data_IF_618135244774
#
_entry.id   IF_618135244774
#
_cell.length_a   1.000
_cell.length_b   1.000
_cell.length_c   1.000
_cell.angle_alpha   90.00
_cell.angle_beta   90.00
_cell.angle_gamma   90.00
#
_symmetry.space_group_name_H-M   'P 1'
#
loop_
_entity.id
_entity.type
_entity.pdbx_description
1 polymer ?
#
# COMPACT_ATOMS: atom_id res chain seq x y z
N UNK A 1 -3.70 -9.47 23.74
CA UNK A 1 -4.90 -8.53 23.43
C UNK A 1 -4.18 -7.60 22.14
N UNK A 2 -2.80 -6.63 22.40
CA UNK A 2 -2.32 -5.53 21.15
C UNK A 2 -1.95 -5.97 19.80
N UNK A 3 -1.25 -7.34 19.59
CA UNK A 3 -1.07 -7.92 18.87
C UNK A 3 -2.16 -8.31 17.74
N UNK A 4 -3.03 -8.95 18.45
CA UNK A 4 -4.63 -9.21 17.49
C UNK A 4 -5.12 -8.08 17.12
N UNK A 5 -5.49 -6.99 17.78
CA UNK A 5 -5.75 -5.93 16.90
C UNK A 5 -4.93 -4.69 16.42
N UNK A 6 -3.92 -5.46 16.51
CA UNK A 6 -2.97 -4.72 15.77
C UNK A 6 -3.00 -5.81 13.72
N UNK A 7 -3.20 -7.23 13.74
CA UNK A 7 -4.18 -7.85 12.82
C UNK A 7 -5.13 -7.39 12.28
N UNK A 8 -6.22 -7.16 13.17
CA UNK A 8 -7.60 -6.47 12.67
C UNK A 8 -7.28 -5.63 12.05
N UNK A 9 -6.33 -4.63 12.52
CA UNK A 9 -6.40 -2.92 12.06
C UNK A 9 -5.04 -3.50 10.37
N UNK A 10 -4.67 -4.34 10.29
CA UNK A 10 -3.97 -4.52 9.26
C UNK A 10 -5.05 -5.15 7.89
N UNK A 11 -6.03 -6.18 8.57
CA UNK A 11 -6.77 -7.05 7.31
C UNK A 11 -7.79 -5.71 6.88
N UNK A 12 -8.56 -5.30 7.84
CA UNK A 12 -9.25 -3.86 7.40
C UNK A 12 -8.51 -2.99 6.64
N UNK A 13 -7.28 -2.03 7.07
CA UNK A 13 -6.93 -1.52 6.10
C UNK A 13 -6.41 -2.12 4.41
N UNK A 14 -6.24 -3.89 4.05
CA UNK A 14 -5.84 -3.93 3.20
C UNK A 14 -6.87 -4.11 2.25
N UNK A 15 -8.07 -4.75 3.19
CA UNK A 15 -9.46 -4.87 2.70
C UNK A 15 -9.87 -3.29 2.41
N UNK A 16 -9.88 -2.54 2.58
CA UNK A 16 -10.22 -1.58 2.44
C UNK A 16 -9.85 -0.69 1.06
N UNK A 17 -8.00 -1.09 0.98
CA UNK A 17 -7.34 -0.59 -0.09
C UNK A 17 -7.28 -1.45 -1.38
N UNK A 18 -7.95 -2.38 -1.24
CA UNK A 18 -8.37 -3.37 -2.21
C UNK A 18 -9.98 -2.50 -2.86
N UNK A 19 -10.75 -1.92 -2.48
CA UNK A 19 -12.01 -1.22 -2.66
C UNK A 19 -11.06 -0.06 -3.81
N UNK A 20 -9.88 -0.05 -4.04
CA UNK A 20 -9.42 1.37 -4.53
C UNK A 20 -9.54 0.87 -6.37
N UNK A 21 -9.71 -0.69 -6.24
CA UNK A 21 -9.70 -1.03 -7.85
C UNK A 21 -11.01 -0.10 -8.35
N UNK A 22 -12.39 -0.72 -7.92
CA UNK A 22 -13.56 -0.09 -8.31
C UNK A 22 -13.60 1.61 -8.74
N UNK A 23 -12.97 1.77 -7.51
CA UNK A 23 -12.71 3.80 -7.50
C UNK A 23 -11.94 3.79 -8.46
N UNK A 24 -11.06 3.46 -8.70
CA UNK A 24 -9.95 3.70 -10.24
C UNK A 24 -10.37 3.89 -11.54
N UNK A 25 -11.73 2.56 -11.25
CA UNK A 25 -12.24 2.17 -13.10
C UNK A 25 -13.16 3.42 -13.17
N UNK A 26 -13.58 4.28 -11.84
CA UNK A 26 -14.61 4.90 -12.78
C UNK A 26 -13.49 6.83 -13.14
N UNK A 27 -12.20 6.56 -12.62
CA UNK A 27 -11.86 7.49 -12.91
C UNK A 27 -10.53 7.43 -14.27
N UNK A 28 -9.92 6.35 -13.97
CA UNK A 28 -8.57 5.91 -14.80
C UNK A 28 -9.01 5.93 -16.40
N UNK A 29 -10.06 6.02 -16.63
CA UNK A 29 -10.12 6.45 -18.21
C UNK A 29 -10.45 7.92 -18.35
N UNK A 30 -9.91 8.81 -17.29
CA UNK A 30 -10.54 10.12 -17.60
C UNK A 30 -9.35 11.43 -17.07
N UNK A 31 -8.79 10.46 -16.38
CA UNK A 31 -7.53 11.04 -15.16
C UNK A 31 -6.40 10.28 -14.72
N UNK A 32 -4.97 11.27 -15.15
CA UNK A 32 -3.95 10.37 -14.89
C UNK A 32 -3.62 10.26 -13.66
N UNK A 33 -2.81 9.19 -13.42
CA UNK A 33 -2.92 8.74 -12.03
C UNK A 33 -2.24 9.64 -11.04
N UNK A 34 -1.23 10.31 -11.26
CA UNK A 34 -0.77 11.50 -10.39
C UNK A 34 -1.91 12.39 -9.95
N UNK A 35 -2.83 12.58 -11.29
CA UNK A 35 -3.90 13.56 -10.67
C UNK A 35 -4.67 13.02 -10.38
N UNK A 36 -5.22 11.63 -10.22
CA UNK A 36 -6.17 10.85 -8.80
C UNK A 36 -5.46 11.34 -7.93
N UNK A 37 -4.00 10.49 -7.79
CA UNK A 37 -3.17 10.80 -6.03
C UNK A 37 -3.50 11.98 -5.71
N UNK A 38 -3.24 13.33 -6.30
CA UNK A 38 -2.87 14.18 -6.07
C UNK A 38 -4.68 15.04 -5.26
N UNK A 39 -5.53 14.50 -6.27
CA UNK A 39 -6.84 15.16 -6.10
C UNK A 39 -7.48 14.35 -4.55
N UNK A 40 -7.23 13.24 -4.76
CA UNK A 40 -7.60 12.32 -3.50
C UNK A 40 -6.67 13.21 -2.28
N UNK A 41 -5.51 12.97 -2.36
CA UNK A 41 -4.97 13.62 -0.99
C UNK A 41 -5.29 14.71 -0.42
N UNK A 42 -5.39 16.15 -1.71
CA UNK A 42 -6.01 17.25 -1.51
C UNK A 42 -7.13 17.06 -0.83
N UNK A 43 -8.39 16.44 -1.56
CA UNK A 43 -9.41 15.88 -1.44
C UNK A 43 -9.85 15.59 0.32
N UNK A 44 -8.84 14.72 0.59
CA UNK A 44 -8.87 14.18 2.00
C UNK A 44 -8.04 15.29 2.82
N UNK A 45 -6.62 15.57 2.77
CA UNK A 45 -6.34 16.75 3.17
C UNK A 45 -7.26 18.37 3.95
N UNK A 46 -8.08 18.62 2.86
CA UNK A 46 -9.23 19.54 3.14
C UNK A 46 -10.32 19.23 4.34
N UNK A 47 -10.86 18.28 4.12
CA UNK A 47 -11.53 17.79 4.70
C UNK A 47 -11.53 16.93 6.16
N UNK A 48 -9.94 16.11 6.36
CA UNK A 48 -9.40 16.02 7.79
C UNK A 48 -8.44 16.78 8.28
N UNK A 49 -7.98 17.94 7.65
CA UNK A 49 -7.42 18.99 8.68
C UNK A 49 -7.61 19.44 9.94
N UNK A 50 -8.81 20.01 9.23
CA UNK A 50 -9.53 20.63 10.76
C UNK A 50 -10.48 19.87 12.04
N UNK A 51 -10.45 19.01 11.50
CA UNK A 51 -10.55 17.76 12.73
C UNK A 51 -9.01 17.57 13.52
N UNK A 52 -7.90 17.30 12.43
CA UNK A 52 -6.84 17.10 13.67
C UNK A 52 -5.57 17.89 13.40
N UNK A 53 -6.01 19.18 13.17
CA UNK A 53 -5.26 20.75 13.09
C UNK A 53 -4.94 20.40 14.84
N UNK A 54 -5.61 20.57 15.92
CA UNK A 54 -5.16 20.75 17.20
C UNK A 54 -4.22 19.93 17.87
N UNK A 55 -4.22 18.15 17.35
CA UNK A 55 -3.79 17.55 17.57
C UNK A 55 -2.54 17.10 16.50
N UNK A 56 -2.37 17.77 15.55
CA UNK A 56 -1.02 18.36 14.67
C UNK A 56 -0.48 19.18 15.28
N UNK A 57 -1.28 20.22 15.73
CA UNK A 57 -0.09 21.64 16.29
C UNK A 57 0.33 21.15 17.91
N UNK A 58 0.05 20.20 18.43
CA UNK A 58 0.36 19.44 19.65
C UNK A 58 1.72 18.39 19.27
N UNK A 59 1.98 17.83 18.38
CA UNK A 59 2.44 16.61 17.85
C UNK A 59 3.72 17.21 16.83
N UNK A 60 3.93 18.49 16.25
CA UNK A 60 4.69 18.91 15.44
C UNK A 60 5.95 19.34 16.13
N UNK A 61 5.77 20.45 17.62
CA UNK A 61 6.94 21.03 18.20
C UNK A 61 7.09 19.97 19.20
N UNK A 62 6.85 18.21 18.83
CA UNK A 62 7.51 17.51 19.75
C UNK A 62 8.50 16.54 18.78
N UNK A 63 8.02 16.75 17.28
CA UNK A 63 9.05 16.15 16.15
C UNK A 63 10.42 16.46 16.01
N UNK A 64 11.23 15.42 15.96
CA UNK A 64 12.71 15.43 15.72
C UNK A 64 12.94 15.93 14.35
N UNK A 65 14.28 16.56 14.17
CA UNK A 65 14.40 16.48 12.39
C UNK A 65 14.34 15.38 11.88
N UNK A 66 14.64 14.20 12.75
CA UNK A 66 14.83 12.53 12.48
C UNK A 66 13.38 12.39 12.32
N UNK A 67 12.09 12.57 12.43
CA UNK A 67 10.85 12.44 12.53
C UNK A 67 10.52 12.74 11.30
N UNK A 68 10.69 14.23 10.69
CA UNK A 68 10.52 14.53 9.94
C UNK A 68 11.40 13.76 8.25
N UNK A 69 12.44 13.62 8.34
CA UNK A 69 12.88 12.56 7.60
C UNK A 69 12.18 11.22 7.04
N UNK A 70 11.55 10.58 8.47
CA UNK A 70 10.88 9.53 7.95
C UNK A 70 10.02 9.76 7.55
N UNK A 71 9.36 10.61 8.14
CA UNK A 71 7.77 11.16 7.19
C UNK A 71 8.07 11.59 5.30
N UNK A 72 9.44 12.21 5.32
CA UNK A 72 9.72 12.61 3.89
C UNK A 72 10.24 11.18 3.63
N UNK A 73 10.70 10.56 3.70
CA UNK A 73 11.64 9.17 2.79
C UNK A 73 10.08 8.13 2.77
N UNK A 74 9.19 8.14 4.03
CA UNK A 74 7.92 7.06 4.30
C UNK A 74 6.98 7.67 2.92
N UNK A 75 6.85 9.29 2.48
CA UNK A 75 6.05 9.68 1.46
C UNK A 75 6.43 9.40 0.17
N UNK A 76 7.77 9.39 -0.04
CA UNK A 76 8.84 9.81 -1.55
C UNK A 76 8.43 8.52 -1.81
N UNK A 77 8.89 7.14 -0.67
CA UNK A 77 8.98 5.52 -0.78
C UNK A 77 7.85 5.05 -1.09
N UNK A 78 7.02 5.35 -0.05
CA UNK A 78 5.29 4.62 -0.07
C UNK A 78 4.69 5.26 -0.99
N UNK A 79 4.44 6.19 -1.12
CA UNK A 79 3.67 6.86 -2.41
C UNK A 79 3.75 7.34 -3.78
N UNK A 80 5.04 8.26 -3.65
CA UNK A 80 5.60 9.00 -4.95
C UNK A 80 6.28 8.09 -5.92
N UNK A 81 7.11 7.39 -5.26
CA UNK A 81 8.26 6.53 -6.00
C UNK A 81 7.43 5.40 -6.51
N UNK A 82 6.89 4.75 -5.73
CA UNK A 82 5.90 3.41 -5.52
C UNK A 82 4.74 3.84 -7.31
N UNK A 83 4.37 5.07 -7.20
CA UNK A 83 3.63 5.27 -8.26
C UNK A 83 3.89 5.71 -9.43
N UNK A 84 5.46 6.46 -9.13
CA UNK A 84 5.86 6.68 -11.12
C UNK A 84 6.80 5.21 -11.59
N UNK A 85 7.21 4.23 -10.89
CA UNK A 85 8.09 3.23 -11.33
C UNK A 85 6.97 2.32 -11.98
N UNK A 86 5.75 2.07 -10.79
CA UNK A 86 4.49 1.44 -11.30
C UNK A 86 4.16 2.01 -12.88
N UNK A 87 4.05 3.18 -12.99
CA UNK A 87 3.11 3.95 -13.98
C UNK A 87 4.45 3.84 -15.32
N UNK A 88 5.08 4.27 -14.84
CA UNK A 88 6.19 3.65 -16.24
C UNK A 88 6.88 2.43 -16.45
N UNK A 89 6.18 1.75 -15.32
CA UNK A 89 6.70 0.34 -15.93
C UNK A 89 5.41 -0.26 -16.75
N UNK A 90 4.50 0.21 -16.46
CA UNK A 90 2.66 -0.53 -17.30
C UNK A 90 3.04 0.13 -18.41
N UNK A 91 3.68 1.14 -19.01
CA UNK A 91 3.88 1.87 -20.17
C UNK A 91 4.61 1.50 -21.21
N UNK A 92 5.47 -0.61 -20.63
CA UNK A 92 6.65 -0.84 -21.25
C UNK A 92 6.23 -2.48 -20.85
N UNK A 93 5.35 -2.78 -20.20
CA UNK A 93 5.04 -4.02 -19.23
C UNK A 93 3.51 -4.50 -19.18
N UNK A 94 3.08 -5.35 -19.35
CA UNK A 94 1.31 -5.60 -19.40
C UNK A 94 1.08 -5.62 -17.73
N UNK A 95 -0.31 -5.22 -17.51
CA UNK A 95 -0.93 -5.06 -16.56
C UNK A 95 -0.68 -5.96 -15.12
N UNK A 96 -1.14 -7.87 -16.26
CA UNK A 96 -0.69 -9.00 -15.30
C UNK A 96 0.31 -9.17 -14.84
N UNK A 97 1.69 -9.04 -15.91
CA UNK A 97 3.08 -8.98 -15.84
C UNK A 97 3.80 -8.06 -14.40
N UNK A 98 3.16 -7.02 -14.24
CA UNK A 98 3.10 -6.10 -13.64
C UNK A 98 2.84 -6.28 -11.65
N UNK A 99 1.31 -7.07 -11.69
CA UNK A 99 0.89 -6.94 -10.72
C UNK A 99 1.79 -8.61 -10.03
N UNK A 100 2.05 -9.21 -10.90
CA UNK A 100 2.56 -10.72 -11.04
C UNK A 100 4.23 -10.33 -9.72
N UNK A 101 4.79 -9.35 -10.58
CA UNK A 101 6.03 -8.61 -9.87
C UNK A 101 6.00 -7.79 -8.58
N UNK A 102 4.29 -6.77 -8.77
CA UNK A 102 4.37 -6.12 -7.43
C UNK A 102 3.32 -7.45 -6.07
N UNK A 103 3.68 -8.60 -6.87
CA UNK A 103 3.11 -9.88 -5.59
C UNK A 103 3.98 -10.48 -5.12
N UNK A 104 5.52 -10.09 -5.21
CA UNK A 104 6.40 -10.17 -4.61
C UNK A 104 6.98 -9.19 -3.69
N UNK A 105 6.52 -7.90 -3.87
CA UNK A 105 6.97 -7.32 -2.12
C UNK A 105 6.48 -8.10 -1.40
N UNK A 106 5.91 -8.76 -0.57
CA UNK A 106 5.86 -9.54 0.43
C UNK A 106 7.34 -9.88 0.87
N UNK A 107 8.28 -10.72 -0.21
CA UNK A 107 9.29 -11.36 0.06
C UNK A 107 10.39 -10.49 -0.15
N UNK A 108 10.15 -9.21 -0.87
CA UNK A 108 11.24 -8.00 -0.85
C UNK A 108 11.16 -7.76 1.18
N UNK A 109 9.80 -7.31 1.42
CA UNK A 109 9.27 -6.65 2.73
C UNK A 109 10.11 -7.53 3.42
N UNK A 110 9.53 -9.14 3.65
CA UNK A 110 10.58 -9.78 4.43
C UNK A 110 11.96 -9.96 4.56
N UNK A 111 12.53 -9.90 3.38
CA UNK A 111 14.35 -9.94 3.37
C UNK A 111 14.56 -8.75 4.30
N UNK A 112 13.92 -7.39 3.78
CA UNK A 112 14.31 -6.23 4.39
C UNK A 112 14.36 -6.12 5.75
N UNK A 113 13.31 -6.71 6.12
CA UNK A 113 12.34 -6.99 7.75
C UNK A 113 13.86 -7.82 8.19
N UNK A 114 14.28 -8.67 7.73
CA UNK A 114 15.24 -9.85 8.46
C UNK A 114 16.75 -9.23 8.62
N UNK A 115 17.02 -7.93 7.81
CA UNK A 115 18.54 -7.46 6.99
C UNK A 115 18.59 -6.14 8.05
N UNK A 116 17.23 -5.84 7.82
CA UNK A 116 17.33 -4.42 8.51
C UNK A 116 16.73 -4.32 10.04
N UNK A 117 15.75 -4.63 10.52
CA UNK A 117 14.89 -4.55 11.66
C UNK A 117 15.32 -5.48 12.59
N UNK A 118 16.41 -7.11 11.76
CA UNK A 118 16.82 -7.73 12.54
C UNK A 118 15.77 -8.87 13.47
N UNK A 119 14.84 -8.72 12.55
CA UNK A 119 13.41 -9.98 12.57
C UNK A 119 13.84 -11.24 12.14
N UNK A 120 12.97 -11.94 13.47
CA UNK A 120 12.87 -13.64 13.30
C UNK A 120 12.20 -13.86 12.14
N UNK A 121 12.42 -14.73 11.35
CA UNK A 121 11.32 -15.56 10.69
C UNK A 121 11.16 -16.75 11.09
N UNK A 122 10.41 -17.63 11.66
CA UNK A 122 9.64 -18.77 11.83
C UNK A 122 9.46 -19.58 10.30
N UNK A 123 9.80 -20.61 10.38
CA UNK A 123 8.91 -21.45 9.19
C UNK A 123 8.01 -21.47 8.85
N UNK A 124 6.94 -21.03 9.73
CA UNK A 124 5.86 -21.26 9.60
C UNK A 124 5.35 -19.58 8.80
N UNK A 125 6.10 -18.44 9.37
CA UNK A 125 6.28 -17.30 8.73
C UNK A 125 6.58 -17.35 7.42
N UNK A 126 7.60 -17.90 7.12
CA UNK A 126 8.09 -18.17 5.75
C UNK A 126 6.88 -19.30 4.83
N UNK A 127 6.67 -20.27 5.35
CA UNK A 127 5.50 -20.50 4.57
C UNK A 127 4.43 -19.93 4.02
N UNK A 128 3.90 -19.20 4.92
CA UNK A 128 2.92 -17.79 5.27
C UNK A 128 3.03 -16.81 3.54
N UNK A 129 4.30 -16.73 3.65
CA UNK A 129 4.38 -15.21 3.08
C UNK A 129 4.88 -16.41 0.98
N UNK A 130 5.21 -17.50 1.60
CA UNK A 130 5.58 -18.41 0.21
C UNK A 130 3.93 -18.86 -0.10
N UNK A 131 2.88 -19.09 0.29
CA UNK A 131 1.78 -19.31 0.04
C UNK A 131 0.90 -18.07 -0.96
N UNK A 132 1.42 -16.76 0.15
CA UNK A 132 0.35 -15.66 -0.19
C UNK A 132 1.16 -15.18 -1.29
N UNK A 133 2.42 -15.00 -1.78
CA UNK A 133 3.16 -15.01 -3.41
C UNK A 133 2.35 -15.90 -3.84
N UNK A 134 2.60 -17.28 -4.41
CA UNK A 134 2.57 -17.99 -5.05
C UNK A 134 0.94 -17.56 -5.15
N UNK A 135 -0.08 -17.18 -4.04
CA UNK A 135 -1.05 -16.96 -4.84
C UNK A 135 -1.42 -15.72 -4.83
N UNK A 136 -0.70 -14.45 -5.30
CA UNK A 136 -0.73 -13.71 -6.17
C UNK A 136 -0.37 -13.94 -7.07
N UNK A 137 0.55 -14.90 -7.55
CA UNK A 137 1.06 -15.32 -8.94
C UNK A 137 -0.08 -15.96 -9.45
N UNK A 138 -1.02 -16.67 -8.88
CA UNK A 138 -2.65 -17.26 -9.53
C UNK A 138 -3.39 -15.83 -9.65
N UNK A 139 -3.23 -15.23 -8.86
CA UNK A 139 -4.53 -14.41 -9.48
C UNK A 139 -4.27 -13.28 -10.39
N UNK A 140 -3.13 -13.60 -11.02
CA UNK A 140 -2.33 -12.82 -11.85
C UNK A 140 -2.67 -13.06 -13.50
N UNK A 141 -2.19 -14.32 -13.25
CA UNK A 141 -2.22 -15.30 -14.49
C UNK A 141 -1.12 -15.26 -15.33
N UNK A 142 -0.15 -16.27 -14.96
CA UNK A 142 1.19 -15.93 -15.85
C UNK A 142 1.12 -15.98 -16.90
N UNK A 143 0.95 -15.40 -18.12
CA UNK A 143 1.65 -15.39 -19.29
C UNK A 143 2.86 -14.36 -19.65
N UNK A 144 4.09 -15.40 -20.31
CA UNK A 144 4.94 -14.76 -20.81
C UNK A 144 5.22 -14.10 -22.15
N UNK A 145 5.27 -12.70 -21.91
CA UNK A 145 5.35 -12.38 -23.03
C UNK A 145 6.69 -12.09 -23.75
N UNK A 146 6.84 -11.68 -25.27
CA UNK A 146 7.99 -11.62 -26.09
C UNK A 146 8.93 -10.69 -25.07
N UNK A 147 10.12 -11.64 -24.86
CA UNK A 147 10.99 -10.65 -24.49
C UNK A 147 12.01 -9.84 -24.69
N UNK A 148 11.42 -8.74 -25.42
CA UNK A 148 12.06 -7.27 -25.95
C UNK A 148 12.49 -6.52 -24.74
N UNK A 149 13.33 -5.49 -25.43
CA UNK A 149 14.30 -4.85 -24.21
C UNK A 149 13.29 -3.88 -23.51
N UNK A 150 12.54 -3.26 -24.21
CA UNK A 150 11.41 -2.45 -23.32
C UNK A 150 10.52 -2.84 -22.61
N UNK A 151 10.38 -4.32 -22.91
CA UNK A 151 9.65 -5.25 -21.82
C UNK A 151 10.23 -5.76 -20.62
N UNK A 152 11.70 -5.74 -20.78
CA UNK A 152 12.43 -6.25 -19.64
C UNK A 152 12.80 -4.56 -18.71
N UNK A 153 12.76 -3.47 -19.07
CA UNK A 153 12.66 -2.27 -18.37
C UNK A 153 11.69 -1.91 -18.07
N UNK A 154 10.73 -2.55 -18.35
CA UNK A 154 9.32 -2.26 -17.98
C UNK A 154 9.50 -3.32 -16.53
N UNK A 155 9.18 -4.36 -16.83
CA UNK A 155 9.67 -5.51 -15.58
C UNK A 155 10.59 -4.66 -14.50
N UNK A 156 11.79 -4.11 -14.99
CA UNK A 156 12.51 -3.79 -13.82
C UNK A 156 12.20 -2.25 -13.14
N UNK A 157 11.45 -1.61 -13.76
CA UNK A 157 10.60 -0.94 -13.03
C UNK A 157 9.10 -1.17 -12.23
N UNK A 158 8.72 -2.28 -12.16
CA UNK A 158 8.19 -2.42 -11.68
C UNK A 158 8.68 -3.03 -10.24
N UNK A 159 9.37 -3.86 -10.58
CA UNK A 159 10.20 -4.37 -9.54
C UNK A 159 10.53 -3.53 -8.80
N UNK A 160 11.38 -1.98 -9.00
CA UNK A 160 11.31 -1.05 -7.95
C UNK A 160 10.75 -0.48 -7.37
N UNK A 161 9.08 -0.68 -8.12
CA UNK A 161 8.08 -0.11 -7.49
C UNK A 161 7.72 -1.22 -6.04
N UNK A 162 7.51 -2.60 -6.30
CA UNK A 162 7.56 -3.18 -5.29
C UNK A 162 8.62 -3.21 -4.13
N UNK A 163 10.23 -2.67 -4.59
CA UNK A 163 10.91 -2.77 -3.64
C UNK A 163 10.90 -1.32 -2.73
N UNK A 164 10.19 -0.10 -3.11
CA UNK A 164 10.05 1.05 -2.71
C UNK A 164 8.73 1.19 -1.74
N UNK A 165 7.73 0.08 -2.28
CA UNK A 165 6.51 -0.42 -1.37
C UNK A 165 7.07 -1.36 0.09
N UNK A 166 7.96 -2.35 -0.32
CA UNK A 166 8.44 -2.47 0.77
C UNK A 166 9.38 -1.99 1.62
N UNK A 167 10.42 -0.92 1.09
CA UNK A 167 10.99 0.20 1.97
C UNK A 167 10.42 1.02 2.87
N UNK A 168 9.14 1.22 2.29
CA UNK A 168 7.91 2.32 3.03
C UNK A 168 7.53 1.52 4.33
N UNK A 169 7.53 -0.01 4.02
CA UNK A 169 6.87 -0.95 5.27
C UNK A 169 8.32 -0.92 6.27
N UNK A 170 8.99 -0.95 5.32
CA UNK A 170 10.13 -1.31 6.82
C UNK A 170 10.49 0.41 7.67
N UNK A 171 10.38 1.09 6.59
CA UNK A 171 10.96 2.56 7.06
C UNK A 171 9.99 2.76 8.51
N UNK A 172 8.20 2.43 7.69
CA UNK A 172 7.22 2.93 8.87
C UNK A 172 7.42 1.98 10.04
N UNK A 173 7.96 0.49 10.05
CA UNK A 173 8.10 -0.38 11.23
C UNK A 173 9.18 0.85 12.06
N UNK A 174 10.50 0.77 10.84
CA UNK A 174 11.43 1.18 11.94
C UNK A 174 11.20 2.63 12.59
N UNK A 175 10.63 3.40 12.08
CA UNK A 175 9.88 4.67 12.93
C UNK A 175 9.35 4.08 14.21
N UNK A 176 8.25 3.03 14.08
CA UNK A 176 7.82 2.68 15.06
C UNK A 176 8.51 2.10 16.16
N UNK A 177 9.70 1.39 15.99
CA UNK A 177 10.01 0.68 16.80
C UNK A 177 11.08 1.88 17.58
N UNK A 178 11.52 3.01 16.85
CA UNK A 178 12.37 4.26 17.33
C UNK A 178 11.41 5.10 18.37
N UNK A 179 10.08 5.17 18.11
CA UNK A 179 9.09 6.03 19.08
C UNK A 179 9.22 5.15 20.40
N UNK A 180 9.18 3.59 20.49
CA UNK A 180 8.88 2.58 21.36
C UNK A 180 9.80 2.39 22.35
N UNK A 181 11.33 3.13 21.67
CA UNK A 181 12.53 2.82 22.39
C UNK A 181 12.82 4.04 23.04
N UNK A 182 11.78 5.07 22.52
CA UNK A 182 12.35 6.70 23.33
C UNK A 182 12.67 7.54 22.41
N UNK A 183 13.70 7.27 21.18
CA UNK A 183 14.62 8.05 20.44
C UNK A 183 13.88 8.85 19.76
N UNK A 184 12.53 8.94 19.59
CA UNK A 184 11.55 9.50 18.71
C UNK A 184 10.24 10.14 19.03
N UNK A 185 9.89 11.00 18.66
CA UNK A 185 8.52 11.68 19.58
C UNK A 185 6.84 10.72 19.22
N UNK A 186 6.68 10.07 20.01
CA UNK A 186 4.98 9.90 19.84
C UNK A 186 3.93 10.18 18.84
N UNK A 187 4.21 9.41 17.63
CA UNK A 187 3.06 10.60 16.83
C UNK A 187 1.75 9.28 16.71
N UNK A 188 0.62 10.39 16.49
CA UNK A 188 -0.50 9.66 16.80
C UNK A 188 -0.63 8.65 15.43
N UNK A 189 -0.95 7.41 14.93
CA UNK A 189 -1.49 7.09 13.56
C UNK A 189 -1.89 7.91 12.23
N UNK A 190 -2.98 8.75 13.17
CA UNK A 190 -3.63 9.61 12.49
C UNK A 190 -3.16 10.55 12.03
N UNK A 191 -2.15 11.23 12.73
CA UNK A 191 -1.60 12.54 12.76
C UNK A 191 -0.38 12.21 11.46
N UNK A 192 0.53 10.82 11.96
CA UNK A 192 1.44 10.44 10.74
C UNK A 192 0.88 10.37 9.34
N UNK A 193 -0.40 9.91 9.30
CA UNK A 193 -0.84 9.95 7.92
C UNK A 193 -1.22 11.17 7.84
N UNK A 194 -1.52 11.94 7.84
CA UNK A 194 -2.10 13.50 7.63
C UNK A 194 -0.80 13.54 7.19
N UNK A 195 0.06 13.85 8.02
CA UNK A 195 1.84 14.88 7.41
C UNK A 195 2.42 13.51 6.31
N UNK A 196 2.21 12.30 5.71
CA UNK A 196 2.62 11.78 5.25
C UNK A 196 2.03 11.73 3.81
N UNK A 197 0.72 12.09 4.04
CA UNK A 197 -0.54 12.19 2.93
C UNK A 197 -0.17 13.81 2.01
N UNK A 198 0.49 14.59 3.29
CA UNK A 198 0.75 16.30 3.13
C UNK A 198 2.01 16.08 2.32
N UNK A 199 2.77 15.72 2.39
CA UNK A 199 4.19 15.92 2.26
C UNK A 199 4.25 14.28 0.53
N UNK A 200 3.35 13.55 0.59
CA UNK A 200 3.27 13.10 -0.90
C UNK A 200 2.90 14.06 -1.09
N UNK A 201 1.53 14.64 -1.29
CA UNK A 201 0.78 15.41 -2.54
C UNK A 201 1.58 16.59 -2.80
N UNK A 202 2.86 16.83 -2.31
CA UNK A 202 3.68 18.23 -2.21
C UNK A 202 4.96 17.33 -3.66
N UNK A 203 4.48 16.04 -3.27
CA UNK A 203 5.66 15.20 -4.62
C UNK A 203 4.80 15.35 -5.65
N UNK A 204 3.50 14.52 -5.44
CA UNK A 204 2.74 14.55 -6.79
C UNK A 204 2.35 15.56 -7.36
N UNK A 205 2.67 17.00 -7.12
CA UNK A 205 1.44 18.02 -7.67
C UNK A 205 2.27 18.25 -8.80
N UNK A 206 3.84 18.29 -8.56
CA UNK A 206 4.50 18.64 -9.79
C UNK A 206 4.13 17.31 -11.48
N UNK A 207 4.65 16.04 -10.68
CA UNK A 207 3.83 15.18 -12.27
C UNK A 207 2.23 15.32 -12.76
N UNK A 208 1.68 15.97 -11.55
CA UNK A 208 0.22 15.63 -11.77
C UNK A 208 -0.10 17.26 -12.50
N UNK A 209 0.62 18.29 -12.38
CA UNK A 209 0.81 19.02 -13.52
C UNK A 209 1.24 19.15 -14.96
N UNK A 210 1.68 17.99 -15.42
CA UNK A 210 1.88 17.61 -16.34
C UNK A 210 0.85 16.97 -17.16
N UNK A 211 0.07 16.41 -16.30
CA UNK A 211 -1.48 15.38 -16.34
C UNK A 211 -2.73 16.47 -17.00
N UNK A 212 -2.21 17.70 -17.32
CA UNK A 212 -3.21 18.88 -16.97
C UNK A 212 -4.72 18.65 -16.48
N UNK A 213 -4.34 18.68 -15.17
CA UNK A 213 -5.17 18.21 -13.89
C UNK A 213 -6.40 18.92 -13.88
N UNK A 214 -6.62 20.25 -14.31
CA UNK A 214 -7.67 21.72 -13.80
C UNK A 214 -8.61 21.16 -14.82
N UNK A 215 -8.09 20.67 -16.76
CA UNK A 215 -8.67 20.52 -17.53
C UNK A 215 -9.69 19.32 -17.50
N UNK A 216 -9.08 17.80 -16.74
CA UNK A 216 -9.43 16.67 -16.84
C UNK A 216 -10.52 16.71 -15.62
N UNK A 217 -10.36 17.38 -14.33
CA UNK A 217 -11.21 17.47 -13.52
C UNK A 217 -12.69 17.94 -13.65
N UNK A 218 -12.24 19.59 -14.81
CA UNK A 218 -13.47 20.08 -14.81
C UNK A 218 -14.71 19.34 -15.32
N UNK A 219 -14.18 18.24 -16.37
CA UNK A 219 -15.26 17.37 -17.14
C UNK A 219 -15.46 16.17 -15.92
N UNK A 220 -15.12 16.08 -14.78
CA UNK A 220 -15.82 15.01 -13.92
C UNK A 220 -17.30 14.58 -13.89
N UNK A 221 -17.71 13.70 -13.61
CA UNK A 221 -19.28 14.17 -13.48
C UNK A 221 -19.27 13.52 -11.79
N UNK A 222 -20.74 13.19 -11.52
CA UNK A 222 -20.53 13.01 -9.80
C UNK A 222 -20.06 11.77 -9.30
N UNK A 223 -19.62 10.91 -10.25
CA UNK A 223 -19.77 9.71 -10.06
C UNK A 223 -17.40 9.70 -10.00
N UNK A 224 -17.15 10.30 -10.45
CA UNK A 224 -15.66 10.67 -10.47
C UNK A 224 -15.51 11.56 -9.28
N UNK A 225 -16.22 12.52 -8.70
CA UNK A 225 -15.93 13.34 -7.71
C UNK A 225 -16.39 12.57 -6.31
N UNK A 226 -17.38 11.34 -6.15
CA UNK A 226 -17.23 10.66 -5.37
C UNK A 226 -16.37 9.27 -5.40
N UNK A 227 -15.55 8.72 -6.46
CA UNK A 227 -14.07 8.15 -6.53
C UNK A 227 -13.59 8.74 -6.16
N UNK A 228 -13.28 9.67 -6.15
CA UNK A 228 -11.46 10.76 -5.80
C UNK A 228 -12.16 10.71 -4.32
N UNK A 229 -13.20 11.43 -4.09
CA UNK A 229 -13.30 11.19 -2.12
C UNK A 229 -13.12 9.70 -1.67
N UNK A 230 -13.56 9.10 -2.36
CA UNK A 230 -13.81 7.86 -1.48
C UNK A 230 -11.92 7.16 -1.36
N UNK A 231 -11.32 7.17 -2.58
CA UNK A 231 -10.12 7.41 -2.64
C UNK A 231 -8.96 7.79 -1.40
N UNK A 232 -9.40 9.69 -1.44
CA UNK A 232 -9.01 9.90 -0.56
C UNK A 232 -9.13 9.72 0.80
N UNK A 233 -10.45 9.56 1.21
CA UNK A 233 -11.06 9.16 2.97
C UNK A 233 -10.55 8.23 2.99
N UNK A 234 -11.31 6.91 2.12
CA UNK A 234 -11.25 5.68 2.96
C UNK A 234 -10.39 5.21 2.53
N UNK A 235 -9.90 4.61 1.18
CA UNK A 235 -8.86 4.29 0.32
C UNK A 235 -7.30 4.46 1.13
N UNK A 236 -7.39 5.57 0.77
CA UNK A 236 -5.83 6.67 1.34
C UNK A 236 -5.85 7.16 2.91
N UNK A 237 -7.25 7.51 3.45
CA UNK A 237 -6.96 8.09 4.77
C UNK A 237 -7.20 6.89 6.15
N UNK A 238 -8.18 6.56 5.67
CA UNK A 238 -8.72 5.02 6.91
C UNK A 238 -7.77 4.41 6.59
N UNK A 239 -7.45 3.81 5.42
CA UNK A 239 -6.50 2.38 5.30
C UNK A 239 -5.17 3.10 6.23
N UNK A 240 -4.68 3.75 5.81
CA UNK A 240 -3.29 4.47 6.40
C UNK A 240 -3.26 4.60 7.50
N UNK A 241 -4.13 5.17 8.21
CA UNK A 241 -4.29 5.22 9.58
C UNK A 241 -4.34 3.68 10.55
N UNK A 242 -5.21 3.02 9.67
CA UNK A 242 -5.24 1.73 10.66
C UNK A 242 -4.04 0.80 10.13
N UNK A 243 -3.42 0.78 9.00
CA UNK A 243 -2.02 0.40 8.74
C UNK A 243 -1.36 0.51 9.46
N UNK A 244 -1.27 2.13 9.72
CA UNK A 244 0.02 2.78 10.72
C UNK A 244 -0.26 2.19 12.36
N UNK A 245 -1.75 1.82 12.45
CA UNK A 245 -1.94 1.50 13.95
C UNK A 245 -1.59 0.03 13.88
N UNK A 246 -1.88 -0.59 13.30
CA UNK A 246 -1.14 -2.04 12.44
C UNK A 246 0.15 -2.16 12.84
N UNK A 247 0.95 -1.89 11.80
CA UNK A 247 2.31 -1.77 11.79
C UNK A 247 2.71 -1.59 13.22
N UNK A 248 2.71 -0.50 13.86
CA UNK A 248 3.28 0.05 14.86
C UNK A 248 3.20 -1.48 16.43
N UNK A 249 1.73 -2.53 15.81
CA UNK A 249 1.33 -3.29 16.84
C UNK A 249 2.19 -4.88 16.00
N UNK A 250 2.40 -4.82 14.85
CA UNK A 250 2.87 -6.08 14.25
C UNK A 250 4.18 -5.95 13.93
N UNK A 251 4.66 -7.40 13.30
CA UNK A 251 6.13 -7.05 12.96
C UNK A 251 5.77 -6.93 11.20
N UNK A 252 7.20 -5.87 10.95
CA UNK A 252 6.95 -6.18 9.15
C UNK A 252 6.93 -7.32 8.50
N UNK A 253 7.38 -8.17 8.67
CA UNK A 253 6.73 -9.47 8.18
C UNK A 253 5.02 -10.20 8.47
N UNK A 254 4.73 -9.69 9.25
CA UNK A 254 2.78 -9.52 9.48
C UNK A 254 2.22 -9.08 8.59
N UNK A 255 2.79 -7.42 8.43
CA UNK A 255 2.02 -6.54 7.67
C UNK A 255 2.02 -6.79 6.22
N UNK A 256 3.86 -7.41 5.51
CA UNK A 256 4.23 -8.18 4.45
C UNK A 256 3.06 -8.68 3.67
N UNK A 257 2.61 -9.88 4.74
CA UNK A 257 1.24 -10.57 3.81
C UNK A 257 0.23 -10.58 4.56
N UNK A 258 -0.35 -9.90 5.18
CA UNK A 258 -1.47 -9.04 4.87
C UNK A 258 -1.58 -8.15 3.64
N UNK A 259 -0.68 -7.67 3.12
CA UNK A 259 -0.64 -6.78 2.33
C UNK A 259 -1.20 -7.52 1.01
N UNK A 260 -0.85 -8.99 0.71
CA UNK A 260 -1.74 -10.36 -0.02
C UNK A 260 -3.49 -10.14 -0.04
N UNK A 261 -3.77 -9.38 0.80
CA UNK A 261 -5.73 -9.19 1.01
C UNK A 261 -6.24 -8.60 -0.23
N UNK A 262 -5.32 -7.00 -0.32
CA UNK A 262 -5.10 -6.02 -1.42
C UNK A 262 -5.60 -6.86 -2.76
N UNK A 263 -4.48 -7.39 -3.04
CA UNK A 263 -5.00 -8.17 -4.92
C UNK A 263 -6.48 -9.20 -4.53
N UNK A 264 -6.30 -9.73 -3.45
CA UNK A 264 -7.81 -11.02 -3.35
C UNK A 264 -8.85 -10.13 -3.36
N UNK A 265 -8.94 -8.73 -2.39
CA UNK A 265 -10.22 -8.18 -2.21
C UNK A 265 -10.36 -7.59 -3.36
N UNK A 266 -9.57 -6.63 -4.31
CA UNK A 266 -9.37 -6.31 -5.41
C UNK A 266 -9.89 -7.12 -6.67
N UNK A 267 -9.88 -8.52 -6.49
CA UNK A 267 -10.33 -9.52 -8.06
C UNK A 267 -11.85 -9.63 -7.27
N UNK A 268 -12.23 -10.06 -5.91
CA UNK A 268 -13.28 -10.38 -5.45
C UNK A 268 -14.39 -9.06 -5.35
N UNK A 269 -13.61 -7.87 -5.65
CA UNK A 269 -14.90 -6.82 -5.90
C UNK A 269 -14.61 -6.61 -7.15
N UNK A 270 -13.99 -6.58 -8.01
CA UNK A 270 -13.97 -6.89 -9.90
C UNK A 270 -14.63 -7.78 -10.22
N UNK A 271 -14.90 -8.95 -9.45
CA UNK A 271 -15.93 -10.14 -9.84
C UNK A 271 -17.24 -9.51 -10.07
N UNK A 272 -17.32 -8.76 -8.46
CA UNK A 272 -18.77 -8.98 -7.64
C UNK A 272 -19.87 -7.63 -8.10
N UNK A 273 -18.90 -6.66 -8.46
CA UNK A 273 -19.42 -5.24 -8.76
C UNK A 273 -18.93 -4.75 -10.32
N UNK A 274 -17.99 -5.51 -10.99
CA UNK A 274 -17.82 -4.84 -12.00
C UNK A 274 -18.10 -6.15 -12.98
N UNK A 275 -19.02 -7.12 -12.26
CA UNK A 275 -19.02 -8.47 -13.48
C UNK A 275 -18.06 -8.99 -14.29
N UNK A 276 -16.81 -8.81 -13.81
CA UNK A 276 -15.61 -9.26 -14.74
C UNK A 276 -15.64 -10.94 -14.37
N UNK A 277 -15.16 -11.33 -15.30
CA UNK A 277 -14.99 -13.53 -14.67
C UNK A 277 -13.61 -13.77 -14.19
N UNK A 278 -14.23 -13.54 -13.34
CA UNK A 278 -12.64 -14.39 -12.65
C UNK A 278 -12.18 -16.08 -12.62
N UNK A 279 -11.01 -16.58 -13.53
CA UNK A 279 -10.14 -17.63 -14.08
C UNK A 279 -11.20 -18.47 -12.82
N UNK A 280 -10.58 -19.84 -12.71
CA UNK A 280 -10.48 -20.82 -11.84
C UNK A 280 -8.96 -20.96 -11.30
N UNK A 281 -7.82 -20.61 -12.29
CA UNK A 281 -6.88 -19.88 -11.56
C UNK A 281 -6.28 -19.15 -10.39
N UNK A 282 -7.53 -18.14 -10.42
CA UNK A 282 -7.11 -16.77 -10.05
C UNK A 282 -7.94 -16.91 -8.35
N UNK A 283 -9.12 -18.12 -8.55
CA UNK A 283 -9.78 -18.62 -7.53
C UNK A 283 -8.83 -19.16 -6.42
N UNK A 284 -7.92 -20.58 -7.27
CA UNK A 284 -6.78 -20.70 -6.03
C UNK A 284 -5.81 -20.10 -5.82
N UNK A 285 -5.60 -19.30 -6.59
CA UNK A 285 -4.48 -17.96 -6.32
C UNK A 285 -5.40 -17.54 -4.85
N UNK A 286 -6.51 -16.37 -4.71
CA UNK A 286 -7.51 -16.28 -3.56
C UNK A 286 -7.28 -17.49 -2.59
N UNK A 287 -7.70 -18.62 -2.44
CA UNK A 287 -7.38 -19.40 -1.70
C UNK A 287 -6.06 -19.24 -1.14
N UNK A 288 -5.10 -19.63 -1.36
CA UNK A 288 -4.03 -19.32 -1.62
C UNK A 288 -3.32 -18.24 -0.42
N UNK A 289 -3.67 -16.74 -0.99
CA UNK A 289 -3.39 -15.39 0.18
C UNK A 289 -3.97 -16.18 1.46
N UNK A 290 -5.37 -16.62 1.81
CA UNK A 290 -6.36 -16.76 2.52
C UNK A 290 -5.53 -17.75 3.48
N UNK A 291 -5.12 -18.74 3.01
CA UNK A 291 -4.39 -19.87 3.45
C UNK A 291 -3.05 -18.90 4.48
N UNK A 292 -2.30 -18.48 3.42
CA UNK A 292 -0.61 -17.54 3.68
C UNK A 292 -1.48 -16.99 5.24
N UNK A 293 -2.33 -15.70 5.08
CA UNK A 293 -2.89 -15.17 6.58
C UNK A 293 -3.06 -16.25 7.46
N UNK A 294 -3.59 -16.95 7.28
CA UNK A 294 -3.81 -17.59 8.06
C UNK A 294 -3.07 -18.95 9.01
N UNK A 295 -1.78 -19.06 8.16
CA UNK A 295 -0.82 -19.57 8.71
C UNK A 295 0.05 -18.97 9.73
N UNK A 296 0.09 -17.52 8.93
CA UNK A 296 0.66 -16.21 9.86
C UNK A 296 0.16 -16.04 11.28
N UNK A 297 -0.65 -15.94 10.92
CA UNK A 297 -1.80 -15.98 12.30
C UNK A 297 -1.43 -17.07 13.08
N UNK A 298 -1.72 -18.00 13.00
CA UNK A 298 -1.20 -18.83 13.84
C UNK A 298 0.61 -19.07 14.05
N UNK A 299 1.17 -18.79 13.25
CA UNK A 299 2.31 -19.24 13.93
C UNK A 299 3.19 -18.54 15.08
N UNK A 300 2.66 -17.22 15.14
CA UNK A 300 3.20 -16.40 16.11
C UNK A 300 2.07 -16.42 17.45
N UNK A 301 1.08 -17.58 17.31
CA UNK A 301 0.16 -17.79 18.17
C UNK A 301 0.98 -18.57 18.95
N UNK A 302 1.27 -19.86 18.24
CA UNK A 302 2.25 -21.25 18.93
C UNK A 302 3.91 -20.26 19.77
N UNK A 303 4.10 -19.34 19.18
CA UNK A 303 5.71 -18.81 19.54
C UNK A 303 5.34 -18.00 21.49
N UNK A 304 3.72 -18.61 21.65
CA UNK A 304 3.49 -18.02 23.42
C UNK A 304 3.19 -19.31 23.97
N UNK A 305 3.52 -20.64 23.73
CA UNK A 305 3.85 -21.62 24.02
C UNK A 305 4.79 -21.95 24.76
#
# INVERSE_FOLDING_TARGET
MEKLKGRIYLAISFVLAGTSVIAARFVSDSLGTFTITAASLLAALIILLPFYLLRIKQAIPKMSKNDWIMICLQAFFGIFLFRAFLLFGLQNTSSTEAGVLIGAAPVLTSILARTILKEKSNAKTTGGIICAVLGVLLLQGAQLSNLTAEHVLGNMLVVCAAASESLFNILSRSHSLSEITGNMGKIEPTVQSLLVSAVAFLFCIIPASFEYPVSSLLLLDLKGWVSILWYGLIVTMLSYVLWYAGIKRCTAHTAAAFSSLMPFTSMLLAFLILKESAETMQWIGGFLVILGVILLTDSQAAEKG
#
